data_IF_499390704416
#
_entry.id   IF_499390704416
#
_cell.length_a   1.000
_cell.length_b   1.000
_cell.length_c   1.000
_cell.angle_alpha   90.00
_cell.angle_beta   90.00
_cell.angle_gamma   90.00
#
_symmetry.space_group_name_H-M   'P 1'
#
loop_
_entity.id
_entity.type
_entity.pdbx_description
1 polymer ?
#
# COMPACT_ATOMS: atom_id res chain seq x y z
N UNK A 1 -17.54 19.95 -19.50
CA UNK A 1 -16.79 18.61 -19.13
C UNK A 1 -17.60 18.28 -18.01
N UNK A 2 -17.03 16.34 -18.61
CA UNK A 2 -17.83 15.62 -17.34
C UNK A 2 -17.58 15.83 -16.17
N UNK A 3 -18.13 15.80 -15.38
CA UNK A 3 -17.32 15.91 -13.45
C UNK A 3 -17.57 14.55 -13.59
N UNK A 4 -16.51 13.92 -12.49
CA UNK A 4 -16.54 12.84 -11.80
C UNK A 4 -17.87 12.51 -10.73
N UNK A 5 -18.22 13.54 -10.50
CA UNK A 5 -19.14 13.06 -9.47
C UNK A 5 -20.56 13.31 -10.13
N UNK A 6 -21.03 13.65 -11.41
CA UNK A 6 -22.07 12.82 -12.47
C UNK A 6 -22.22 11.53 -13.26
N UNK A 7 -20.83 11.28 -13.55
CA UNK A 7 -20.44 9.43 -13.74
C UNK A 7 -20.97 8.90 -12.56
N UNK A 8 -20.12 9.26 -11.42
CA UNK A 8 -20.36 8.34 -10.54
C UNK A 8 -21.83 8.02 -9.88
N UNK A 9 -22.88 9.50 -9.51
CA UNK A 9 -24.65 9.08 -9.90
C UNK A 9 -24.93 8.58 -10.92
N UNK A 10 -24.35 8.60 -12.24
CA UNK A 10 -25.03 8.12 -13.11
C UNK A 10 -25.07 6.28 -13.22
N UNK A 11 -22.92 6.10 -12.71
CA UNK A 11 -23.20 4.34 -12.49
C UNK A 11 -23.82 3.84 -10.91
N UNK A 12 -24.12 4.70 -9.96
CA UNK A 12 -25.19 4.22 -9.07
C UNK A 12 -26.67 4.46 -9.14
N UNK A 13 -27.38 5.16 -10.25
CA UNK A 13 -28.50 4.88 -10.84
C UNK A 13 -28.17 3.60 -11.64
N UNK A 14 -27.48 3.40 -12.47
CA UNK A 14 -27.28 1.83 -12.88
C UNK A 14 -27.37 0.70 -12.33
N UNK A 15 -26.74 0.94 -11.18
CA UNK A 15 -26.61 -0.18 -10.60
C UNK A 15 -25.32 -0.79 -10.17
N UNK A 16 -24.73 -0.12 -11.37
CA UNK A 16 -23.51 -0.55 -11.50
C UNK A 16 -21.90 -0.09 -10.18
N UNK A 17 -22.40 0.61 -9.46
CA UNK A 17 -21.86 1.38 -7.97
C UNK A 17 -22.71 1.37 -6.78
N UNK A 18 -22.48 0.27 -5.82
CA UNK A 18 -22.97 0.90 -4.42
C UNK A 18 -22.78 2.09 -4.01
N UNK A 19 -23.88 2.57 -3.80
CA UNK A 19 -23.37 3.97 -2.96
C UNK A 19 -22.24 4.27 -1.57
N UNK A 20 -21.24 4.97 -1.81
CA UNK A 20 -20.67 4.70 -0.31
C UNK A 20 -20.31 6.58 0.01
N UNK A 21 -20.37 6.85 1.17
CA UNK A 21 -20.21 8.04 1.68
C UNK A 21 -18.82 8.36 2.22
N UNK A 22 -17.72 7.39 1.91
CA UNK A 22 -16.64 8.28 1.84
C UNK A 22 -16.22 8.48 0.54
N UNK A 23 -16.56 7.69 -0.85
CA UNK A 23 -16.88 8.25 -1.83
C UNK A 23 -17.24 9.24 -2.03
N UNK A 24 -18.13 9.47 -1.41
CA UNK A 24 -18.92 10.93 -2.02
C UNK A 24 -17.95 12.33 -1.84
N UNK A 25 -17.59 12.02 -0.19
CA UNK A 25 -16.83 12.72 0.53
C UNK A 25 -15.58 13.76 -0.50
N UNK A 26 -15.02 12.78 -1.21
CA UNK A 26 -14.12 12.83 -2.13
C UNK A 26 -14.46 13.19 -3.64
N UNK A 27 -15.69 13.33 -3.97
CA UNK A 27 -16.05 13.88 -5.39
C UNK A 27 -15.69 15.22 -5.48
N UNK A 28 -15.94 15.66 -4.63
CA UNK A 28 -16.11 17.26 -4.90
C UNK A 28 -14.42 17.59 -4.98
N UNK A 29 -13.61 16.74 -4.84
CA UNK A 29 -11.96 16.75 -4.61
C UNK A 29 -11.43 16.53 -5.92
N UNK A 30 -12.19 15.80 -6.48
CA UNK A 30 -11.83 14.99 -8.21
C UNK A 30 -12.55 15.61 -8.88
N UNK A 31 -13.76 16.74 -8.46
CA UNK A 31 -14.07 17.39 -9.65
C UNK A 31 -13.52 18.86 -9.82
N UNK A 32 -12.80 19.36 -8.76
CA UNK A 32 -11.66 20.10 -8.53
C UNK A 32 -10.60 20.73 -9.36
N UNK A 33 -10.00 19.21 -9.21
CA UNK A 33 -8.98 19.43 -10.04
C UNK A 33 -9.30 19.51 -12.04
N UNK A 34 -10.30 18.61 -11.69
CA UNK A 34 -10.49 18.53 -13.28
C UNK A 34 -11.12 20.34 -13.64
N UNK A 35 -11.87 20.92 -12.90
CA UNK A 35 -12.30 22.31 -13.17
C UNK A 35 -11.09 23.37 -13.02
N UNK A 36 -9.77 23.06 -12.42
CA UNK A 36 -9.13 23.63 -12.16
C UNK A 36 -7.73 23.61 -13.05
N UNK A 37 -7.57 22.60 -14.15
CA UNK A 37 -7.45 21.99 -15.08
C UNK A 37 -7.94 22.48 -16.35
N UNK A 38 -9.20 22.75 -16.31
CA UNK A 38 -9.98 23.66 -17.29
C UNK A 38 -10.02 25.02 -17.22
N UNK A 39 -9.22 25.74 -16.31
CA UNK A 39 -9.33 27.02 -15.86
C UNK A 39 -7.78 27.24 -16.30
N UNK A 40 -7.08 26.49 -16.20
CA UNK A 40 -5.72 26.86 -16.65
C UNK A 40 -5.04 26.12 -17.77
N UNK A 41 -4.98 27.36 -19.10
CA UNK A 41 -4.40 26.71 -19.97
C UNK A 41 -3.27 26.46 -20.01
N UNK A 42 -2.48 25.53 -20.86
CA UNK A 42 -1.24 24.93 -20.90
C UNK A 42 -0.45 25.82 -20.81
N UNK A 43 0.40 26.15 -20.24
CA UNK A 43 2.29 27.06 -20.88
C UNK A 43 2.24 27.07 -21.76
N UNK A 44 2.34 28.23 -22.51
CA UNK A 44 2.40 28.30 -23.58
C UNK A 44 4.25 28.37 -23.91
N UNK A 45 4.43 27.17 -24.90
CA UNK A 45 5.46 27.81 -25.31
C UNK A 45 6.41 28.83 -25.33
N UNK A 46 7.40 29.38 -24.46
CA UNK A 46 7.53 30.96 -24.10
C UNK A 46 8.16 31.27 -25.54
N UNK A 47 7.69 31.95 -26.58
CA UNK A 47 7.86 32.23 -27.77
C UNK A 47 8.99 33.31 -27.07
N UNK A 48 10.54 32.83 -27.72
CA UNK A 48 12.01 33.84 -27.47
C UNK A 48 11.86 34.89 -28.45
N UNK A 49 10.77 35.00 -29.39
CA UNK A 49 10.42 36.52 -29.44
C UNK A 49 9.66 37.29 -29.03
N UNK A 50 8.76 37.00 -28.05
CA UNK A 50 7.71 38.03 -26.83
C UNK A 50 8.93 39.05 -25.94
N UNK A 51 9.91 37.81 -25.55
CA UNK A 51 10.74 38.34 -24.40
C UNK A 51 11.84 39.32 -24.91
N UNK A 52 11.80 38.99 -26.79
CA UNK A 52 12.93 40.08 -27.16
C UNK A 52 12.30 41.89 -27.56
N UNK A 53 10.89 41.53 -26.99
CA UNK A 53 9.99 42.63 -27.34
C UNK A 53 9.76 43.15 -26.08
N UNK A 54 10.26 42.92 -25.16
CA UNK A 54 9.60 43.60 -23.85
C UNK A 54 8.37 43.91 -23.26
N UNK A 55 7.37 42.84 -23.76
CA UNK A 55 6.34 42.47 -23.26
C UNK A 55 6.28 41.36 -21.97
N UNK A 56 6.02 42.35 -21.01
CA UNK A 56 6.17 41.82 -19.72
C UNK A 56 5.06 40.66 -20.06
N UNK A 57 5.27 39.32 -19.23
CA UNK A 57 4.90 38.55 -19.18
C UNK A 57 2.98 38.41 -17.90
N UNK A 58 2.32 38.05 -18.58
CA UNK A 58 1.57 38.15 -17.49
C UNK A 58 1.62 37.18 -16.35
N UNK A 59 1.09 37.60 -15.37
CA UNK A 59 1.03 36.89 -13.96
C UNK A 59 0.70 35.13 -14.13
N UNK A 60 1.74 34.47 -13.83
CA UNK A 60 1.13 33.12 -14.17
C UNK A 60 -0.26 32.49 -13.62
N UNK A 61 -0.60 32.21 -13.96
CA UNK A 61 -1.62 31.41 -13.78
C UNK A 61 -1.87 30.62 -12.65
N UNK A 62 -2.70 30.15 -11.78
CA UNK A 62 -2.60 29.53 -10.86
C UNK A 62 -2.45 28.26 -10.77
N UNK A 63 -1.25 27.19 -10.68
CA UNK A 63 -0.74 26.20 -11.45
C UNK A 63 -2.03 25.17 -10.67
N UNK A 64 -2.86 24.64 -11.71
CA UNK A 64 -3.57 23.44 -10.94
C UNK A 64 -3.37 22.46 -9.50
N UNK A 65 -3.67 22.32 -8.67
CA UNK A 65 -3.43 21.45 -7.71
C UNK A 65 -3.71 20.10 -8.45
N UNK A 66 -2.89 19.08 -7.58
CA UNK A 66 -2.77 17.65 -7.89
C UNK A 66 -3.79 17.71 -6.84
N UNK A 67 -4.01 16.15 -6.76
CA UNK A 67 -4.85 15.44 -5.47
C UNK A 67 -4.21 14.10 -5.54
N UNK A 68 -3.87 13.78 -4.12
CA UNK A 68 -2.81 12.53 -3.58
C UNK A 68 -4.26 11.82 -2.44
N UNK A 69 -4.82 10.77 -3.37
CA UNK A 69 -5.96 10.23 -2.01
C UNK A 69 -5.30 9.05 -1.45
N UNK A 70 -5.90 8.57 -0.22
CA UNK A 70 -5.39 7.82 0.18
C UNK A 70 -5.95 6.90 1.18
N UNK A 71 -6.05 5.57 1.38
CA UNK A 71 -7.59 5.36 2.44
C UNK A 71 -6.56 3.68 2.01
N UNK A 72 -7.47 2.76 2.98
CA UNK A 72 -7.25 1.14 3.42
C UNK A 72 -7.74 0.55 1.82
N UNK A 73 -7.31 -0.51 1.81
CA UNK A 73 -7.83 -1.65 0.77
C UNK A 73 -9.33 -1.72 0.39
N UNK A 74 -9.45 -1.78 -1.14
CA UNK A 74 -11.04 -1.90 -1.04
C UNK A 74 -11.95 -0.83 -0.82
N UNK A 75 -11.13 0.21 -0.52
CA UNK A 75 -12.01 1.60 -0.46
C UNK A 75 -12.61 1.98 -2.13
N UNK A 76 -12.30 1.62 -3.74
CA UNK A 76 -12.29 1.64 -4.40
C UNK A 76 -11.94 3.08 -4.67
N UNK A 77 -10.67 3.15 -4.33
CA UNK A 77 -9.58 4.36 -4.89
C UNK A 77 -9.41 4.08 -6.30
N UNK A 78 -9.17 2.53 -7.18
CA UNK A 78 -9.02 2.60 -8.47
C UNK A 78 -10.21 2.73 -9.00
N UNK A 79 -11.46 2.57 -8.84
CA UNK A 79 -12.49 2.83 -9.27
C UNK A 79 -12.96 4.39 -9.62
N UNK A 80 -12.77 5.15 -8.56
CA UNK A 80 -12.30 6.58 -8.53
C UNK A 80 -11.47 7.23 -9.53
N UNK A 81 -10.17 6.77 -9.97
CA UNK A 81 -9.16 6.77 -10.49
C UNK A 81 -9.88 6.78 -11.64
N UNK A 82 -10.59 5.47 -12.33
CA UNK A 82 -11.26 4.96 -13.61
C UNK A 82 -11.99 6.57 -14.01
N UNK A 83 -12.92 6.31 -13.11
CA UNK A 83 -13.89 7.84 -13.04
C UNK A 83 -13.56 9.44 -13.21
N UNK A 84 -12.37 8.90 -12.70
CA UNK A 84 -12.02 10.76 -13.19
C UNK A 84 -10.89 10.47 -14.04
N UNK A 85 -10.34 9.29 -14.95
CA UNK A 85 -9.93 9.26 -16.47
C UNK A 85 -10.79 9.37 -17.53
N UNK A 86 -11.99 8.76 -17.18
CA UNK A 86 -13.57 9.02 -17.83
C UNK A 86 -13.67 10.33 -17.99
N UNK A 87 -13.70 11.14 -16.99
CA UNK A 87 -14.75 12.63 -17.03
C UNK A 87 -13.59 13.44 -17.43
N UNK A 88 -12.21 13.36 -17.61
CA UNK A 88 -11.03 13.63 -18.34
C UNK A 88 -10.84 13.95 -19.52
N UNK A 89 -10.80 15.85 -20.05
CA UNK A 89 -11.46 15.89 -21.43
C UNK A 89 -10.24 16.52 -21.90
N UNK A 90 -9.06 16.65 -21.41
CA UNK A 90 -7.86 16.64 -21.34
C UNK A 90 -6.74 15.31 -21.69
N UNK A 91 -5.24 15.22 -22.74
CA UNK A 91 -4.84 14.25 -22.52
C UNK A 91 -4.32 13.81 -20.98
N UNK A 92 -5.79 12.85 -20.99
CA UNK A 92 -5.34 11.48 -19.96
C UNK A 92 -3.98 10.30 -19.67
N UNK A 93 -3.28 10.21 -19.06
CA UNK A 93 -2.64 8.73 -18.82
C UNK A 93 -2.88 8.15 -17.17
N UNK A 94 -3.48 7.46 -17.12
CA UNK A 94 -3.87 6.35 -16.29
C UNK A 94 -2.53 4.71 -15.82
N UNK A 95 -2.01 5.05 -15.20
CA UNK A 95 -1.02 3.94 -14.89
C UNK A 95 -0.54 3.36 -13.73
N UNK A 96 -0.10 2.29 -13.93
CA UNK A 96 0.72 1.66 -11.98
C UNK A 96 1.68 2.31 -11.82
N UNK A 97 2.00 2.83 -10.61
CA UNK A 97 3.25 3.44 -10.55
C UNK A 97 4.31 2.93 -10.71
N UNK A 98 4.58 1.76 -10.24
CA UNK A 98 5.49 0.73 -10.62
C UNK A 98 6.27 0.81 -11.76
N UNK A 99 4.90 0.41 -12.86
CA UNK A 99 4.94 0.52 -14.49
C UNK A 99 5.84 1.69 -14.89
N UNK A 100 4.80 2.79 -14.80
CA UNK A 100 5.62 4.33 -14.97
C UNK A 100 6.69 3.86 -14.64
N UNK A 101 7.40 3.51 -13.42
CA UNK A 101 8.75 3.84 -13.05
C UNK A 101 9.42 3.26 -13.97
N UNK A 102 9.04 1.82 -14.23
CA UNK A 102 10.30 0.86 -14.97
C UNK A 102 10.12 1.26 -16.42
N UNK A 103 9.58 2.34 -17.43
CA UNK A 103 9.27 2.96 -18.34
C UNK A 103 10.11 4.28 -18.13
N UNK A 104 10.07 5.33 -16.87
CA UNK A 104 11.33 6.06 -16.81
C UNK A 104 13.06 5.76 -16.66
N UNK A 105 12.99 4.75 -15.79
CA UNK A 105 14.18 4.22 -16.21
C UNK A 105 14.77 3.23 -17.13
N UNK A 106 14.30 2.59 -18.10
CA UNK A 106 14.15 2.18 -19.47
C UNK A 106 14.78 4.35 -20.71
N UNK A 107 13.77 4.89 -20.02
CA UNK A 107 14.10 6.23 -20.65
C UNK A 107 15.12 7.04 -20.12
N UNK A 108 16.00 7.00 -18.94
CA UNK A 108 17.20 7.23 -18.22
C UNK A 108 18.16 6.41 -18.90
N UNK A 109 18.11 5.29 -18.78
CA UNK A 109 19.31 4.53 -19.28
C UNK A 109 19.64 4.98 -21.05
N UNK A 110 18.70 4.93 -21.64
CA UNK A 110 18.72 5.48 -23.08
C UNK A 110 19.11 6.76 -23.35
N UNK A 111 18.91 7.80 -21.93
CA UNK A 111 19.40 9.24 -21.81
C UNK A 111 21.13 9.14 -21.56
N UNK A 112 21.42 8.37 -20.59
CA UNK A 112 22.56 7.96 -20.54
C UNK A 112 23.48 7.74 -21.29
N UNK A 113 23.06 6.42 -22.46
CA UNK A 113 23.90 6.16 -23.59
C UNK A 113 24.25 7.38 -24.76
N UNK A 114 23.55 8.96 -24.49
CA UNK A 114 23.30 9.36 -25.23
C UNK A 114 24.81 10.58 -24.70
N UNK A 115 25.00 10.45 -23.29
CA UNK A 115 26.02 11.06 -23.08
C UNK A 115 25.05 12.46 -21.88
N UNK A 116 23.84 12.64 -21.95
CA UNK A 116 23.03 13.42 -21.14
C UNK A 116 23.74 13.69 -19.97
N UNK A 117 23.92 15.10 -19.62
CA UNK A 117 23.98 15.22 -18.30
C UNK A 117 22.86 15.23 -16.84
N UNK A 118 21.94 15.91 -17.40
CA UNK A 118 20.56 15.86 -16.77
C UNK A 118 19.53 14.93 -18.00
N UNK A 119 19.19 13.37 -16.75
CA UNK A 119 19.20 12.37 -17.54
C UNK A 119 17.06 12.59 -17.57
N UNK A 120 16.98 12.71 -16.41
CA UNK A 120 15.59 12.90 -15.80
C UNK A 120 14.74 14.28 -16.72
N UNK A 121 15.39 15.17 -16.41
CA UNK A 121 14.94 16.49 -17.80
C UNK A 121 14.12 16.06 -18.90
N UNK A 122 15.05 15.27 -19.76
CA UNK A 122 14.70 14.57 -21.05
C UNK A 122 13.62 14.06 -21.07
N UNK A 123 13.12 12.66 -20.18
CA UNK A 123 12.68 11.86 -20.03
C UNK A 123 11.45 12.36 -19.70
N UNK A 124 11.30 13.09 -18.73
CA UNK A 124 10.30 14.11 -17.85
C UNK A 124 9.52 14.93 -19.24
N UNK A 125 10.28 15.29 -20.09
CA UNK A 125 9.77 16.65 -21.24
C UNK A 125 8.97 15.47 -22.01
N UNK A 126 9.75 14.10 -22.56
CA UNK A 126 8.49 13.36 -23.76
C UNK A 126 7.48 12.48 -22.73
N UNK A 127 7.50 12.70 -21.43
CA UNK A 127 5.78 12.49 -21.22
C UNK A 127 4.92 13.80 -20.99
N UNK A 128 5.78 14.85 -20.73
CA UNK A 128 4.84 16.42 -20.43
C UNK A 128 4.19 16.98 -21.83
N UNK A 129 4.81 16.44 -22.56
CA UNK A 129 4.56 16.40 -24.39
C UNK A 129 2.98 15.55 -24.80
N UNK A 130 2.98 14.77 -23.72
CA UNK A 130 1.71 13.68 -24.30
C UNK A 130 0.82 13.80 -23.55
N UNK A 131 1.14 14.12 -21.94
CA UNK A 131 -0.06 14.01 -21.23
C UNK A 131 -0.09 15.35 -20.25
N UNK A 132 -1.78 15.86 -19.92
CA UNK A 132 -1.74 17.07 -19.17
C UNK A 132 -2.38 16.56 -17.57
N UNK A 133 -2.86 15.34 -17.63
CA UNK A 133 -3.45 14.72 -16.36
C UNK A 133 -2.90 13.14 -16.33
N UNK A 134 -1.86 13.31 -14.87
CA UNK A 134 -1.47 11.81 -15.15
C UNK A 134 -2.13 11.48 -14.05
N UNK A 135 -2.29 10.02 -13.81
CA UNK A 135 -3.64 9.48 -12.55
C UNK A 135 -2.40 8.41 -12.47
N UNK A 136 -1.68 8.10 -11.37
CA UNK A 136 -1.10 7.15 -10.74
C UNK A 136 -1.95 5.84 -10.24
N UNK A 137 -1.80 5.23 -9.71
CA UNK A 137 -2.90 3.76 -9.20
C UNK A 137 -1.65 3.43 -8.50
N UNK A 138 -1.98 3.00 -7.44
CA UNK A 138 -1.10 2.61 -5.95
C UNK A 138 0.26 2.77 -5.66
N UNK A 139 0.51 4.41 -5.84
CA UNK A 139 1.51 4.66 -5.35
C UNK A 139 2.43 4.21 -3.85
N UNK A 140 3.66 3.13 -4.34
CA UNK A 140 4.12 2.75 -3.14
C UNK A 140 5.72 2.75 -3.67
N UNK A 141 6.76 3.35 -2.73
CA UNK A 141 7.73 3.22 -3.55
C UNK A 141 9.03 2.47 -2.40
N UNK A 142 9.42 1.47 -2.68
CA UNK A 142 10.09 0.67 -2.13
C UNK A 142 11.82 0.40 -2.39
N UNK A 143 11.86 0.89 -3.64
CA UNK A 143 13.53 0.71 -4.52
C UNK A 143 14.09 2.20 -4.32
N UNK A 144 15.49 1.99 -3.93
CA UNK A 144 15.80 3.53 -3.94
C UNK A 144 16.47 4.02 -5.01
N UNK A 145 16.61 3.04 -6.20
CA UNK A 145 16.82 3.69 -7.50
C UNK A 145 15.08 4.52 -7.69
N UNK A 146 13.86 4.58 -7.47
CA UNK A 146 13.04 5.06 -7.71
C UNK A 146 12.58 6.26 -6.92
N UNK A 147 13.34 6.46 -5.29
CA UNK A 147 12.94 7.25 -4.40
C UNK A 147 13.96 8.09 -4.82
N UNK A 148 15.12 7.72 -5.83
CA UNK A 148 16.40 8.94 -6.22
C UNK A 148 15.92 9.84 -7.00
N UNK A 149 15.01 9.26 -7.77
CA UNK A 149 14.37 10.01 -9.53
C UNK A 149 13.13 10.74 -8.92
N UNK A 150 12.29 10.24 -8.49
CA UNK A 150 11.07 10.26 -8.48
C UNK A 150 10.72 11.83 -8.41
N UNK A 151 11.42 12.19 -7.40
CA UNK A 151 11.60 14.14 -6.75
C UNK A 151 11.87 15.19 -8.13
N UNK A 152 12.95 14.56 -8.87
CA UNK A 152 13.05 15.21 -9.51
C UNK A 152 12.28 15.12 -10.92
N UNK A 153 11.56 14.03 -11.21
CA UNK A 153 10.67 13.39 -12.36
C UNK A 153 9.45 14.40 -12.17
N UNK A 154 8.96 14.51 -10.99
CA UNK A 154 7.93 14.89 -10.42
C UNK A 154 7.78 16.53 -10.50
N UNK A 155 8.88 17.30 -10.09
CA UNK A 155 9.16 18.25 -9.77
C UNK A 155 8.99 18.78 -11.60
N UNK A 156 9.56 18.25 -12.58
CA UNK A 156 9.51 18.41 -14.20
C UNK A 156 8.65 18.63 -14.58
N UNK A 157 7.48 17.56 -14.21
CA UNK A 157 5.93 17.24 -14.96
C UNK A 157 5.45 18.56 -14.39
N UNK A 158 5.72 18.52 -13.21
CA UNK A 158 4.55 19.88 -12.80
C UNK A 158 5.15 21.37 -13.22
N UNK A 159 6.57 21.52 -13.44
CA UNK A 159 7.09 22.52 -14.18
C UNK A 159 6.25 22.86 -15.10
N UNK A 160 5.79 21.88 -16.20
CA UNK A 160 5.46 21.80 -17.32
C UNK A 160 4.08 21.85 -17.33
N UNK A 161 3.62 22.22 -16.08
CA UNK A 161 2.18 21.75 -16.05
C UNK A 161 1.06 20.58 -16.09
N UNK A 162 1.59 19.88 -16.09
CA UNK A 162 1.53 18.06 -16.10
C UNK A 162 0.33 18.15 -14.12
N UNK A 163 -0.78 17.73 -14.36
CA UNK A 163 -0.96 17.39 -13.02
C UNK A 163 -1.26 16.51 -12.71
N UNK A 164 -1.28 15.71 -11.28
CA UNK A 164 -0.70 14.51 -11.09
C UNK A 164 -2.70 14.15 -9.74
N UNK A 165 -3.08 12.82 -10.57
CA UNK A 165 -3.47 12.60 -9.07
C UNK A 165 -3.19 11.10 -8.84
N UNK A 166 -3.12 10.94 -8.11
CA UNK A 166 -2.21 9.43 -7.16
C UNK A 166 -3.55 8.95 -5.99
N UNK A 167 -3.45 7.55 -6.21
CA UNK A 167 -3.71 6.58 -5.66
C UNK A 167 -3.42 5.89 -4.50
N UNK A 168 -2.73 6.09 -3.37
CA UNK A 168 -1.71 4.99 -2.19
C UNK A 168 -2.31 4.45 -1.21
N UNK A 169 -2.19 3.42 -0.47
CA UNK A 169 -2.47 2.76 0.82
C UNK A 169 -1.97 3.41 2.02
N UNK A 170 -0.76 4.32 1.57
CA UNK A 170 -0.02 5.03 2.59
C UNK A 170 -0.01 6.43 2.66
N UNK A 171 -0.06 7.36 3.40
CA UNK A 171 -0.02 8.82 4.08
C UNK A 171 1.17 8.90 2.97
N UNK A 172 1.38 10.38 2.62
CA UNK A 172 2.73 11.01 1.82
C UNK A 172 4.09 10.35 2.65
N UNK A 173 3.81 10.92 3.92
CA UNK A 173 5.21 10.72 4.51
C UNK A 173 5.45 9.61 4.89
N UNK A 174 4.51 8.36 4.66
CA UNK A 174 4.73 6.62 4.89
C UNK A 174 5.98 5.58 3.79
N UNK A 175 5.73 6.71 2.34
CA UNK A 175 5.75 6.22 1.34
C UNK A 175 7.01 5.56 1.04
N UNK A 176 8.41 5.81 1.94
CA UNK A 176 9.43 5.29 1.81
C UNK A 176 10.02 5.48 3.50
N UNK A 177 9.36 4.92 4.64
CA UNK A 177 9.46 5.57 5.33
C UNK A 177 10.10 3.69 5.61
N UNK A 178 11.58 4.10 6.68
CA UNK A 178 12.65 3.00 6.46
C UNK A 178 13.50 2.85 5.29
N UNK A 179 12.95 3.37 4.35
CA UNK A 179 14.27 3.67 3.03
C UNK A 179 15.91 3.57 3.25
N UNK A 180 16.45 3.52 2.44
CA UNK A 180 17.84 3.91 2.64
C UNK A 180 18.13 5.58 2.06
N UNK A 181 18.66 6.06 2.80
CA UNK A 181 18.65 7.50 2.88
C UNK A 181 17.92 8.54 3.05
N UNK A 182 16.66 7.69 3.37
CA UNK A 182 15.47 8.56 3.57
C UNK A 182 15.17 9.91 3.65
N UNK A 183 16.40 10.74 3.91
CA UNK A 183 16.58 11.91 4.40
C UNK A 183 16.75 12.36 3.13
N UNK A 184 16.98 11.97 1.66
CA UNK A 184 17.31 12.94 0.40
C UNK A 184 15.44 12.73 -0.47
N UNK A 185 15.03 11.45 0.19
CA UNK A 185 13.15 11.61 -0.26
C UNK A 185 12.28 12.36 0.76
N UNK A 186 12.82 12.93 1.79
CA UNK A 186 11.99 14.14 2.55
C UNK A 186 11.58 15.37 1.59
N UNK A 187 12.49 15.94 0.61
CA UNK A 187 12.02 16.82 -0.08
C UNK A 187 10.72 16.38 -1.41
N UNK A 188 10.33 15.51 -1.86
CA UNK A 188 9.56 15.16 -2.65
C UNK A 188 8.29 14.70 -1.83
N UNK A 189 8.48 14.43 -0.35
CA UNK A 189 7.09 14.31 0.30
C UNK A 189 6.92 15.63 0.50
N UNK A 190 7.06 17.17 1.30
CA UNK A 190 7.16 18.26 0.77
C UNK A 190 6.48 18.73 -0.70
N UNK A 191 7.02 18.11 -1.66
CA UNK A 191 6.86 18.62 -2.98
C UNK A 191 5.56 18.18 -2.94
N UNK A 192 4.63 16.76 -2.57
CA UNK A 192 3.20 15.90 -2.47
C UNK A 192 2.67 16.85 -1.76
N UNK A 193 3.38 17.51 -0.39
CA UNK A 193 2.03 18.23 0.54
C UNK A 193 1.72 19.75 0.03
N UNK A 194 3.33 20.27 -0.72
CA UNK A 194 2.92 21.75 -1.38
C UNK A 194 1.95 21.25 -2.84
N UNK A 195 2.30 20.45 -3.81
CA UNK A 195 1.17 20.59 -5.45
C UNK A 195 -0.01 19.45 -5.40
N UNK A 196 0.06 18.85 -4.27
CA UNK A 196 -1.02 17.69 -4.20
C UNK A 196 -1.62 18.08 -3.13
N UNK A 197 -3.28 18.21 -3.00
CA UNK A 197 -4.39 18.04 -1.85
C UNK A 197 -4.30 16.57 -1.61
N UNK A 198 -4.20 16.66 -0.27
CA UNK A 198 -3.84 14.76 0.50
C UNK A 198 -5.31 14.74 1.23
N UNK A 199 -6.00 13.86 0.57
CA UNK A 199 -7.44 13.55 1.06
C UNK A 199 -7.89 12.11 1.26
N UNK A 200 -8.31 11.88 2.63
CA UNK A 200 -8.30 10.28 2.80
C UNK A 200 -9.33 10.09 2.32
N UNK A 201 -9.68 9.06 2.22
CA UNK A 201 -10.71 8.07 1.67
C UNK A 201 -11.49 6.81 2.81
N UNK A 202 -11.17 7.35 4.05
CA UNK A 202 -11.74 6.84 5.24
C UNK A 202 -12.83 7.86 5.52
N UNK A 203 -13.85 7.29 6.16
CA UNK A 203 -14.69 8.13 6.49
C UNK A 203 -14.36 9.00 7.86
N UNK A 204 -14.81 10.20 8.00
CA UNK A 204 -14.52 11.25 9.22
C UNK A 204 -14.99 11.04 10.06
N UNK A 205 -15.76 9.98 10.24
CA UNK A 205 -16.44 9.35 11.68
C UNK A 205 -16.19 8.08 11.31
N UNK A 206 -15.09 7.90 12.98
CA UNK A 206 -14.45 7.07 13.37
C UNK A 206 -15.84 5.96 13.53
N UNK A 207 -16.25 5.36 13.08
CA UNK A 207 -17.50 4.26 13.54
C UNK A 207 -16.36 2.98 14.17
N UNK A 208 -15.42 3.44 14.87
CA UNK A 208 -14.76 2.04 15.95
C UNK A 208 -15.86 2.07 16.64
N UNK A 209 -16.92 2.18 17.08
CA UNK A 209 -17.89 1.71 17.75
C UNK A 209 -19.64 1.27 16.78
N UNK A 210 -19.08 -0.26 17.06
CA UNK A 210 -20.46 -1.07 16.44
C UNK A 210 -20.51 -1.89 15.29
N UNK A 211 -19.59 -2.66 15.42
CA UNK A 211 -19.41 -3.82 14.33
C UNK A 211 -18.17 -5.07 15.19
N UNK A 212 -18.10 -5.62 16.21
CA UNK A 212 -17.75 -6.88 16.41
C UNK A 212 -17.00 -7.49 15.37
N UNK A 213 -15.88 -8.21 15.25
CA UNK A 213 -15.01 -9.35 15.10
C UNK A 213 -14.45 -8.81 13.84
N UNK A 214 -13.62 -7.93 13.45
CA UNK A 214 -12.51 -7.36 12.36
C UNK A 214 -11.53 -6.86 13.57
N UNK A 215 -11.30 -6.90 14.71
CA UNK A 215 -10.89 -6.47 15.75
C UNK A 215 -9.22 -6.72 15.58
N UNK A 216 -7.92 -6.22 15.96
CA UNK A 216 -6.93 -5.84 16.59
C UNK A 216 -6.49 -7.86 16.37
N UNK A 217 -5.57 -8.43 15.25
CA UNK A 217 -5.25 -9.84 14.92
C UNK A 217 -3.61 -9.87 15.54
N UNK A 218 -2.82 -8.71 15.88
CA UNK A 218 -1.79 -8.49 16.90
C UNK A 218 -2.15 -8.08 18.06
N UNK A 219 -1.21 -8.80 19.50
CA UNK A 219 -1.45 -8.43 20.59
C UNK A 219 -0.13 -8.02 20.91
N UNK A 220 0.37 -7.02 21.54
CA UNK A 220 1.73 -6.35 22.01
C UNK A 220 1.54 -5.99 23.34
N UNK A 221 2.11 -5.88 23.96
CA UNK A 221 2.94 -7.23 24.67
C UNK A 221 2.08 -8.58 24.75
N UNK A 222 2.94 -9.51 24.62
CA UNK A 222 2.38 -10.99 24.87
C UNK A 222 1.96 -11.40 26.11
N UNK A 223 1.25 -10.03 27.09
CA UNK A 223 0.77 -10.62 28.89
C UNK A 223 -0.51 -11.09 28.62
N UNK A 224 -0.99 -11.04 30.07
CA UNK A 224 -1.86 -11.59 30.76
C UNK A 224 -3.07 -11.50 30.12
N UNK A 225 -2.82 -10.17 29.72
CA UNK A 225 -4.32 -8.93 28.85
C UNK A 225 -4.27 -9.85 27.63
N UNK A 226 -3.37 -9.51 27.06
CA UNK A 226 -2.86 -10.67 25.39
C UNK A 226 -3.77 -11.44 25.04
N UNK A 227 -3.67 -12.40 26.25
CA UNK A 227 -3.95 -13.87 26.66
C UNK A 227 -5.11 -13.85 26.68
N UNK A 228 -5.74 -13.27 27.71
CA UNK A 228 -7.23 -13.12 27.84
C UNK A 228 -7.55 -12.81 26.63
N UNK A 229 -7.48 -12.01 25.71
CA UNK A 229 -7.95 -11.61 24.51
C UNK A 229 -7.86 -12.47 23.59
N UNK A 230 -7.05 -13.12 23.40
CA UNK A 230 -6.52 -14.38 22.12
C UNK A 230 -7.53 -15.38 22.92
N UNK A 231 -7.76 -15.61 24.61
CA UNK A 231 -8.34 -16.89 24.82
C UNK A 231 -10.23 -15.96 24.26
N UNK A 232 -10.44 -14.77 24.23
CA UNK A 232 -11.88 -14.54 24.01
C UNK A 232 -12.19 -14.86 22.10
N UNK A 233 -11.40 -14.74 21.81
CA UNK A 233 -11.66 -14.73 20.04
C UNK A 233 -10.97 -16.38 20.02
N UNK A 234 -10.35 -17.30 20.51
CA UNK A 234 -10.60 -18.57 20.33
C UNK A 234 -12.17 -18.89 20.45
N UNK A 235 -12.83 -18.29 21.84
CA UNK A 235 -14.26 -18.70 21.68
C UNK A 235 -15.20 -18.04 21.12
N UNK A 236 -15.27 -16.97 20.61
CA UNK A 236 -15.91 -16.18 19.33
C UNK A 236 -16.08 -17.26 18.61
N UNK A 237 -14.39 -17.69 18.09
CA UNK A 237 -14.56 -18.27 16.61
C UNK A 237 -14.80 -19.61 16.72
N UNK A 238 -14.71 -20.90 17.51
CA UNK A 238 -15.04 -22.02 17.86
C UNK A 238 -15.71 -22.18 18.70
N UNK A 239 -16.52 -21.35 19.35
CA UNK A 239 -17.58 -21.96 20.73
C UNK A 239 -16.69 -22.29 21.91
N UNK A 240 -15.68 -22.20 22.00
CA UNK A 240 -14.85 -22.69 23.44
C UNK A 240 -14.08 -23.89 23.01
N UNK A 241 -14.80 -25.10 22.21
CA UNK A 241 -14.05 -26.32 21.82
C UNK A 241 -12.90 -26.37 21.18
N UNK A 242 -11.65 -27.29 21.67
CA UNK A 242 -10.83 -27.46 20.63
C UNK A 242 -10.19 -28.74 21.41
N UNK A 243 -9.92 -29.40 19.76
CA UNK A 243 -8.96 -30.59 19.81
C UNK A 243 -7.51 -30.94 19.51
N UNK A 244 -6.59 -31.55 19.70
CA UNK A 244 -5.17 -31.97 19.30
C UNK A 244 -5.97 -32.29 17.61
N UNK A 245 -5.21 -31.72 16.68
CA UNK A 245 -5.16 -32.07 15.31
C UNK A 245 -3.70 -32.42 14.47
N UNK A 246 -3.63 -33.72 13.82
CA UNK A 246 -2.46 -34.26 13.59
C UNK A 246 -2.39 -33.73 12.02
N UNK A 247 -1.76 -33.29 11.57
CA UNK A 247 -1.68 -33.32 9.86
C UNK A 247 -0.26 -34.02 9.83
N UNK A 248 -0.73 -34.93 8.36
CA UNK A 248 0.08 -35.48 7.87
C UNK A 248 0.87 -34.67 6.55
N UNK A 249 2.09 -35.32 6.47
CA UNK A 249 2.65 -34.38 5.24
C UNK A 249 3.75 -36.23 4.85
N UNK A 250 3.61 -36.60 3.71
CA UNK A 250 4.55 -37.09 3.10
C UNK A 250 5.20 -38.74 4.05
N UNK A 251 4.16 -39.20 4.50
CA UNK A 251 4.32 -40.21 5.74
C UNK A 251 4.47 -40.04 7.28
N UNK A 252 5.03 -38.87 7.09
CA UNK A 252 5.32 -38.30 8.65
C UNK A 252 3.64 -37.25 9.23
N UNK A 253 3.88 -36.86 10.41
CA UNK A 253 2.88 -35.67 10.58
C UNK A 253 3.36 -35.36 12.32
N UNK A 254 2.71 -33.99 12.31
CA UNK A 254 2.64 -33.37 13.79
C UNK A 254 1.63 -32.68 14.24
N UNK A 255 1.78 -32.49 15.58
CA UNK A 255 0.28 -31.96 16.13
C UNK A 255 -0.03 -30.34 16.59
N UNK A 256 -1.47 -30.03 16.11
CA UNK A 256 -1.67 -29.03 16.15
C UNK A 256 -2.53 -29.20 17.44
N UNK A 257 -1.47 -28.43 18.28
CA UNK A 257 -2.24 -28.41 19.86
C UNK A 257 -3.78 -28.61 19.92
N UNK A 258 -4.20 -27.00 19.33
CA UNK A 258 -6.12 -26.69 19.49
C UNK A 258 -6.30 -26.87 17.73
N UNK A 259 -7.54 -27.31 17.64
CA UNK A 259 -8.19 -27.39 16.28
C UNK A 259 -9.68 -27.05 16.50
N UNK A 260 -10.34 -26.43 15.50
CA UNK A 260 -11.93 -26.36 15.62
C UNK A 260 -12.05 -25.86 13.94
N UNK A 261 -13.19 -26.28 13.41
CA UNK A 261 -13.85 -26.35 12.16
C UNK A 261 -12.95 -25.19 11.29
N UNK A 262 -11.51 -25.45 11.05
CA UNK A 262 -10.50 -24.89 10.45
C UNK A 262 -10.25 -23.92 10.76
N UNK A 263 -10.20 -22.83 12.39
CA UNK A 263 -9.36 -22.46 13.19
C UNK A 263 -8.39 -23.03 14.42
N UNK A 264 -7.53 -23.11 13.73
CA UNK A 264 -5.77 -23.59 14.50
C UNK A 264 -5.02 -22.42 15.45
N UNK A 265 -5.10 -23.29 16.62
CA UNK A 265 -4.15 -22.40 17.66
C UNK A 265 -2.92 -22.90 18.08
N UNK A 266 -1.88 -22.60 18.68
CA UNK A 266 -0.71 -23.19 19.08
C UNK A 266 0.17 -22.20 19.27
N UNK A 267 1.17 -22.58 20.26
CA UNK A 267 2.00 -21.62 20.53
C UNK A 267 3.16 -21.26 19.50
N UNK A 268 4.31 -20.38 19.79
CA UNK A 268 5.32 -20.08 19.08
C UNK A 268 6.26 -21.01 18.82
N UNK A 269 6.42 -21.95 20.07
CA UNK A 269 7.44 -23.03 20.28
C UNK A 269 7.45 -24.62 19.91
N UNK A 270 5.24 -24.42 19.95
CA UNK A 270 4.60 -25.51 19.38
C UNK A 270 5.17 -26.01 17.79
N UNK A 271 5.33 -24.72 17.12
CA UNK A 271 5.48 -24.56 15.26
C UNK A 271 6.90 -24.52 15.11
N UNK A 272 7.39 -23.49 16.02
CA UNK A 272 9.02 -22.85 14.85
C UNK A 272 9.93 -23.94 16.23
N UNK A 273 9.46 -24.13 17.38
CA UNK A 273 10.50 -24.89 18.43
C UNK A 273 10.68 -26.31 18.07
N UNK A 274 9.90 -26.95 16.68
CA UNK A 274 9.96 -28.25 16.66
C UNK A 274 10.38 -28.55 15.21
N UNK A 275 11.35 -29.60 14.53
CA UNK A 275 12.14 -29.63 12.91
C UNK A 275 10.98 -29.93 12.10
N UNK A 276 10.10 -28.47 12.53
CA UNK A 276 9.01 -28.41 11.01
C UNK A 276 10.13 -27.55 9.65
N UNK A 277 9.52 -28.09 8.47
CA UNK A 277 10.50 -28.01 7.11
C UNK A 277 9.04 -26.97 6.43
N UNK A 278 9.60 -26.69 5.26
CA UNK A 278 8.14 -25.59 4.64
C UNK A 278 7.28 -27.13 3.86
N UNK A 279 7.60 -28.11 3.60
CA UNK A 279 6.56 -28.70 3.42
C UNK A 279 5.26 -29.02 4.58
N UNK A 280 6.09 -28.35 5.65
CA UNK A 280 4.84 -29.22 6.68
C UNK A 280 3.58 -27.76 6.86
N UNK A 281 4.56 -26.64 7.13
CA UNK A 281 4.23 -25.29 6.85
C UNK A 281 2.72 -25.21 6.06
N UNK A 282 2.92 -26.09 4.14
CA UNK A 282 2.20 -25.54 3.51
C UNK A 282 1.11 -26.73 3.81
N UNK A 283 1.20 -27.83 4.33
CA UNK A 283 -0.08 -28.55 4.78
C UNK A 283 -0.53 -27.89 5.50
N UNK A 284 0.29 -27.14 6.88
CA UNK A 284 -0.38 -26.28 7.76
C UNK A 284 -1.46 -25.05 7.59
N UNK A 285 -1.42 -24.55 6.65
CA UNK A 285 -1.49 -23.73 5.40
C UNK A 285 -2.48 -23.95 4.59
N UNK A 286 -2.92 -25.14 4.46
CA UNK A 286 -3.71 -25.85 4.01
C UNK A 286 -4.74 -26.64 4.55
N UNK A 287 -4.62 -26.63 5.94
CA UNK A 287 -5.52 -27.09 6.87
C UNK A 287 -6.59 -26.39 7.81
N UNK A 288 -5.96 -25.27 7.69
CA UNK A 288 -6.47 -23.99 8.56
C UNK A 288 -6.78 -22.99 7.76
N UNK A 289 -8.27 -22.27 7.83
CA UNK A 289 -8.18 -20.86 7.20
C UNK A 289 -7.62 -19.32 8.44
N UNK A 290 -7.82 -19.63 9.69
CA UNK A 290 -7.34 -18.84 10.74
C UNK A 290 -6.37 -19.55 11.31
N UNK A 291 -5.37 -18.75 11.13
CA UNK A 291 -4.42 -20.15 12.69
C UNK A 291 -4.30 -18.60 13.71
N UNK A 292 -4.30 -19.34 15.17
CA UNK A 292 -3.69 -18.22 15.86
C UNK A 292 -2.05 -18.79 16.69
N UNK A 293 -1.45 -17.64 16.93
CA UNK A 293 0.00 -18.28 17.44
C UNK A 293 0.07 -16.97 18.63
N UNK A 294 0.16 -18.19 19.72
CA UNK A 294 0.33 -17.53 21.06
C UNK A 294 2.11 -17.00 21.14
N UNK A 295 2.34 -15.99 22.10
CA UNK A 295 3.75 -15.79 22.79
C UNK A 295 5.05 -16.35 21.55
N UNK A 296 4.89 -15.07 20.42
CA UNK A 296 5.92 -15.27 19.77
C UNK A 296 6.95 -14.34 20.58
N UNK A 297 7.97 -14.71 21.07
CA UNK A 297 9.45 -13.98 21.47
C UNK A 297 9.80 -13.06 20.58
N UNK A 298 10.93 -12.42 21.77
CA UNK A 298 11.68 -11.41 20.55
C UNK A 298 12.84 -12.80 20.16
N UNK A 299 12.97 -12.42 18.84
CA UNK A 299 14.15 -13.06 18.11
C UNK A 299 15.21 -13.02 18.03
N UNK A 300 16.28 -13.64 17.91
CA UNK A 300 17.69 -13.43 18.07
C UNK A 300 18.41 -14.26 17.74
N UNK A 301 20.10 -13.92 17.19
CA UNK A 301 21.31 -14.87 17.08
C UNK A 301 21.02 -16.75 18.07
N UNK A 302 20.67 -16.24 19.24
CA UNK A 302 20.42 -17.32 20.43
C UNK A 302 19.11 -18.75 19.56
N UNK A 303 18.26 -17.96 18.88
CA UNK A 303 17.37 -18.61 18.26
C UNK A 303 16.79 -18.75 17.07
N UNK A 304 18.61 -18.52 16.47
CA UNK A 304 18.40 -18.46 14.72
C UNK A 304 17.21 -19.31 14.04
N UNK A 305 17.42 -20.92 14.22
CA UNK A 305 16.83 -21.69 13.91
C UNK A 305 15.24 -21.66 13.93
N UNK A 306 14.48 -20.94 15.29
CA UNK A 306 13.50 -20.91 15.37
C UNK A 306 12.76 -19.80 14.36
N UNK A 307 13.87 -18.59 14.19
CA UNK A 307 13.42 -17.65 13.67
C UNK A 307 13.32 -17.79 11.95
N UNK A 308 14.14 -18.78 11.49
CA UNK A 308 14.14 -18.80 10.30
C UNK A 308 12.83 -19.91 9.89
N UNK A 309 12.33 -20.61 10.55
CA UNK A 309 11.55 -21.53 10.72
C UNK A 309 10.05 -20.37 10.97
N UNK A 310 10.02 -19.96 11.80
CA UNK A 310 9.32 -18.55 11.40
C UNK A 310 8.51 -17.52 10.19
N UNK A 311 9.96 -17.42 9.84
CA UNK A 311 9.99 -16.83 8.45
C UNK A 311 8.79 -17.63 7.36
N UNK A 312 9.75 -19.16 7.31
CA UNK A 312 9.08 -20.09 6.29
C UNK A 312 7.55 -19.93 6.41
N UNK A 313 7.00 -20.21 8.19
CA UNK A 313 5.53 -20.18 8.04
C UNK A 313 4.80 -19.23 7.90
N UNK A 314 5.45 -18.12 7.87
CA UNK A 314 4.45 -16.56 7.70
C UNK A 314 4.48 -16.79 6.08
N UNK A 315 5.52 -16.85 5.54
CA UNK A 315 5.45 -17.27 3.98
C UNK A 315 4.25 -17.89 3.20
N UNK A 316 4.56 -19.25 3.86
CA UNK A 316 3.31 -20.17 3.91
C UNK A 316 1.82 -19.65 3.89
N UNK A 317 1.89 -19.22 4.92
CA UNK A 317 0.58 -18.13 5.43
C UNK A 317 -0.07 -17.00 4.46
N UNK A 318 1.16 -16.56 4.35
CA UNK A 318 0.66 -14.87 3.25
C UNK A 318 0.74 -15.86 1.58
N UNK A 319 1.52 -16.66 1.06
CA UNK A 319 0.76 -17.30 -0.20
C UNK A 319 -0.78 -18.12 -0.23
N UNK A 320 -0.61 -18.94 0.93
CA UNK A 320 -1.88 -19.29 1.00
C UNK A 320 -3.55 -18.73 1.31
N UNK A 321 -2.82 -17.39 1.78
CA UNK A 321 -4.08 -16.13 2.54
C UNK A 321 -4.61 -16.69 3.88
N UNK A 322 -3.99 -17.39 4.63
CA UNK A 322 -4.46 -17.97 6.08
C UNK A 322 -4.65 -16.43 6.66
N UNK A 323 -5.64 -16.18 7.51
CA UNK A 323 -5.99 -15.33 8.55
C UNK A 323 -4.96 -15.65 9.95
N UNK A 324 -4.04 -14.75 10.34
CA UNK A 324 -3.07 -14.78 11.20
C UNK A 324 -3.91 -13.90 12.70
N UNK A 325 -3.73 -14.65 13.49
CA UNK A 325 -3.98 -13.68 14.59
C UNK A 325 -2.84 -13.68 15.56
N UNK A 326 -2.20 -13.01 16.25
CA UNK A 326 -1.12 -13.71 17.28
C UNK A 326 -0.73 -12.66 18.29
N UNK A 327 -0.17 -13.02 19.29
CA UNK A 327 0.31 -12.20 20.41
C UNK A 327 1.80 -12.54 20.59
N UNK A 328 2.94 -11.28 20.58
CA UNK A 328 4.24 -10.94 20.37
C UNK A 328 4.99 -10.32 21.38
N UNK A 329 5.94 -10.43 22.00
CA UNK A 329 6.74 -10.09 23.30
C UNK A 329 7.32 -8.53 22.42
N UNK A 330 7.12 -8.00 20.97
CA UNK A 330 7.22 -6.77 20.38
C UNK A 330 6.13 -6.82 19.19
N UNK A 331 6.17 -5.81 18.63
CA UNK A 331 5.62 -5.24 17.12
C UNK A 331 6.25 -6.27 16.01
N UNK A 332 5.88 -6.61 15.05
CA UNK A 332 6.69 -7.46 14.25
C UNK A 332 8.29 -6.73 13.81
N UNK A 333 8.24 -5.77 13.54
CA UNK A 333 9.27 -4.60 12.96
C UNK A 333 10.60 -4.86 14.37
N UNK A 334 10.33 -5.21 15.70
CA UNK A 334 11.06 -5.24 16.76
C UNK A 334 10.80 -6.74 17.06
N UNK A 335 10.42 -7.98 16.63
CA UNK A 335 10.59 -9.09 17.19
C UNK A 335 12.15 -9.61 17.09
N UNK A 336 12.89 -9.14 15.90
CA UNK A 336 14.30 -9.60 15.31
C UNK A 336 14.99 -7.89 14.78
N UNK A 337 15.74 -7.73 16.08
CA UNK A 337 16.68 -6.56 16.07
C UNK A 337 18.05 -6.74 15.84
N UNK A 338 18.78 -7.29 15.96
CA UNK A 338 20.03 -7.77 15.56
C UNK A 338 20.87 -9.35 14.89
N UNK A 339 21.42 -9.46 14.66
CA UNK A 339 21.87 -10.88 13.75
C UNK A 339 21.74 -10.67 11.99
N UNK A 340 22.66 -12.39 11.85
CA UNK A 340 22.71 -12.91 10.69
C UNK A 340 21.25 -13.26 9.88
N UNK A 341 21.03 -12.52 8.69
CA UNK A 341 19.14 -12.47 8.74
C UNK A 341 18.35 -11.81 8.53
N UNK A 342 18.65 -10.85 9.81
CA UNK A 342 17.90 -9.53 9.87
C UNK A 342 16.99 -8.94 8.50
N UNK A 343 17.84 -9.02 7.37
CA UNK A 343 16.73 -8.98 5.99
C UNK A 343 15.77 -9.40 5.45
N UNK A 344 15.58 -10.87 5.60
CA UNK A 344 14.95 -12.13 5.75
C UNK A 344 13.61 -11.87 6.41
N UNK A 345 13.92 -11.06 7.57
CA UNK A 345 13.19 -11.10 8.88
C UNK A 345 12.36 -9.82 8.73
N UNK A 346 12.83 -8.56 8.19
CA UNK A 346 12.26 -7.48 7.64
C UNK A 346 11.05 -7.41 6.52
N UNK A 347 11.31 -8.46 5.47
CA UNK A 347 10.39 -9.01 4.82
C UNK A 347 9.37 -10.12 5.36
N UNK A 348 9.52 -10.62 6.56
CA UNK A 348 8.51 -11.05 7.21
C UNK A 348 8.01 -10.06 8.05
N UNK A 349 8.36 -8.83 8.61
CA UNK A 349 7.62 -8.20 9.55
C UNK A 349 6.66 -7.25 8.99
N UNK A 350 6.94 -7.00 7.36
CA UNK A 350 6.25 -6.74 5.92
C UNK A 350 4.67 -7.49 6.26
N UNK A 351 4.90 -8.80 5.40
CA UNK A 351 4.01 -9.58 5.34
C UNK A 351 3.32 -9.72 6.28
N UNK A 352 3.65 -9.78 7.78
CA UNK A 352 2.62 -9.22 8.98
C UNK A 352 1.93 -8.38 9.33
N UNK A 353 2.61 -7.40 9.12
CA UNK A 353 1.73 -5.71 8.48
C UNK A 353 0.29 -6.55 7.58
N UNK A 354 0.66 -6.68 6.31
CA UNK A 354 -0.46 -6.83 5.80
C UNK A 354 -1.06 -7.71 6.07
N UNK A 355 -0.99 -8.78 6.93
CA UNK A 355 -1.88 -10.00 6.97
C UNK A 355 -2.43 -9.30 8.57
N UNK A 356 -2.15 -8.44 8.74
CA UNK A 356 -2.86 -7.22 10.22
C UNK A 356 -4.42 -6.44 9.39
N UNK A 357 -4.09 -6.29 8.12
CA UNK A 357 -5.51 -5.56 7.35
C UNK A 357 -6.30 -6.26 7.06
N UNK A 358 -7.73 -5.63 7.78
CA UNK A 358 -8.93 -6.49 8.01
C UNK A 358 -9.51 -6.93 6.76
N UNK A 359 -9.01 -6.81 5.81
CA UNK A 359 -9.45 -7.18 4.31
C UNK A 359 -8.55 -8.12 3.83
N UNK A 360 -7.55 -9.06 4.66
CA UNK A 360 -6.54 -9.75 4.44
C UNK A 360 -7.35 -11.16 4.26
N UNK A 361 -7.38 -11.61 3.08
CA UNK A 361 -7.88 -13.25 3.23
C UNK A 361 -9.33 -13.32 2.49
N UNK A 362 -10.30 -12.37 2.44
CA UNK A 362 -10.90 -12.41 1.62
C UNK A 362 -11.49 -12.71 0.30
N UNK A 363 -11.87 -13.92 0.20
CA UNK A 363 -12.00 -13.96 -1.65
C UNK A 363 -13.18 -12.87 -1.92
N UNK A 364 -13.43 -12.24 -2.66
CA UNK A 364 -14.37 -11.99 -3.65
C UNK A 364 -15.07 -12.97 -4.11
N UNK A 365 -16.45 -12.82 -3.40
CA UNK A 365 -17.14 -13.88 -3.99
C UNK A 365 -17.70 -13.07 -5.12
#
# INVERSE_FOLDING_TARGET
MGKVSDLYRQRVAEGRIRPDAAQQSVLPHLDRVLDDIAAAPAPEKRSAWRAFLGVGSPPPAPAARGLYLWGGVGRGKSMLMDLMAEAATVPVRRVHFHEFMQEIQAGLNRARLRGDRDTVRPVAMEVAAKVRLLCFDEMQITDIADAMIVGRLFQVLLEQGVVIVTTSNRVPEDLYKHGLNRQLFLPFIDLIRQRLEVVCLDSQVDHRQGRTAGGQVWFCPADAAAKAAMDGIWDELTGGEGAPRRIEVGGRGFDLPLFAEGVGRAGFWDLCGKPLGPADYLALSRAVQVLMIDAIPRLSASNYNEAKRFVTLIDALYEAKVRLIASGADEPEQLYNEGEGSFEFERTASRLREMQDADWGQQAD
#
